data_IF_924920700976
#
_entry.id   IF_924920700976
#
_cell.length_a   1.000
_cell.length_b   1.000
_cell.length_c   1.000
_cell.angle_alpha   90.00
_cell.angle_beta   90.00
_cell.angle_gamma   90.00
#
_symmetry.space_group_name_H-M   'P 1'
#
loop_
_entity.id
_entity.type
_entity.pdbx_description
1 polymer ?
#
# COMPACT_ATOMS: atom_id res chain seq x y z
N UNK A 1 -29.52 38.50 11.48
CA UNK A 1 -28.84 38.67 10.10
C UNK A 1 -27.78 38.69 9.97
N UNK A 2 -26.94 37.70 10.07
CA UNK A 2 -25.55 37.94 9.89
C UNK A 2 -25.07 38.81 8.56
N UNK A 3 -24.50 39.96 8.52
CA UNK A 3 -23.00 40.45 6.91
C UNK A 3 -22.49 39.42 7.18
N UNK A 4 -22.73 38.41 5.68
CA UNK A 4 -21.26 37.80 5.13
C UNK A 4 -20.66 38.55 4.70
N UNK A 5 -19.11 38.29 4.91
CA UNK A 5 -17.67 38.79 4.75
C UNK A 5 -18.33 38.69 2.89
N UNK A 6 -18.25 40.30 2.41
CA UNK A 6 -18.35 40.75 0.86
C UNK A 6 -16.68 40.94 0.81
N UNK A 7 -15.85 40.46 1.37
CA UNK A 7 -14.40 40.81 1.37
C UNK A 7 -12.83 40.73 1.21
N UNK A 8 -13.58 38.91 1.41
CA UNK A 8 -12.75 37.60 1.08
C UNK A 8 -12.55 37.67 -0.49
N UNK A 9 -11.22 37.48 -0.69
CA UNK A 9 -10.35 37.20 -2.29
C UNK A 9 -10.47 35.46 -2.10
N UNK A 10 -11.20 34.87 -3.13
CA UNK A 10 -10.96 33.31 -3.47
C UNK A 10 -9.50 33.25 -4.04
N UNK A 11 -8.80 31.83 -3.37
CA UNK A 11 -7.61 31.56 -3.80
C UNK A 11 -7.20 31.73 -5.26
N UNK A 12 -7.95 31.51 -6.30
CA UNK A 12 -7.77 32.03 -7.78
C UNK A 12 -7.23 33.53 -8.05
N UNK A 13 -8.53 34.45 -7.36
CA UNK A 13 -8.28 35.45 -7.40
C UNK A 13 -6.93 36.23 -6.56
N UNK A 14 -6.28 35.50 -5.76
CA UNK A 14 -5.15 35.99 -5.11
C UNK A 14 -3.77 35.86 -6.04
N UNK A 15 -4.45 34.28 -6.57
CA UNK A 15 -3.19 33.72 -7.37
C UNK A 15 -3.08 34.90 -8.67
N UNK A 16 -4.16 34.97 -9.40
CA UNK A 16 -4.06 36.38 -10.06
C UNK A 16 -3.62 37.64 -9.51
N UNK A 17 -4.07 38.15 -8.68
CA UNK A 17 -3.47 39.44 -8.28
C UNK A 17 -1.72 39.83 -8.30
N UNK A 18 -1.39 38.02 -7.80
CA UNK A 18 -0.05 37.57 -7.50
C UNK A 18 0.90 37.70 -8.56
N UNK A 19 0.19 37.24 -9.43
CA UNK A 19 0.74 36.62 -11.17
C UNK A 19 1.16 38.82 -11.79
N UNK A 20 -0.19 39.30 -11.81
CA UNK A 20 0.01 40.61 -11.79
C UNK A 20 1.22 41.42 -11.58
N UNK A 21 1.34 41.23 -9.79
CA UNK A 21 2.16 41.53 -8.87
C UNK A 21 3.28 41.29 -8.77
N UNK A 22 4.04 39.92 -9.87
CA UNK A 22 4.72 39.68 -10.12
C UNK A 22 5.85 40.12 -11.39
N UNK A 23 4.64 40.79 -11.98
CA UNK A 23 5.46 41.59 -13.35
C UNK A 23 5.19 40.53 -14.53
N UNK A 24 5.21 40.46 -15.92
CA UNK A 24 5.41 39.86 -16.89
C UNK A 24 6.29 38.52 -16.62
N UNK A 25 7.67 38.76 -16.54
CA UNK A 25 8.63 38.36 -16.85
C UNK A 25 8.31 37.04 -15.86
N UNK A 26 8.39 37.77 -14.42
CA UNK A 26 8.25 36.05 -13.59
C UNK A 26 7.00 35.49 -13.77
N UNK A 27 5.98 36.52 -14.10
CA UNK A 27 4.54 35.35 -14.23
C UNK A 27 5.01 34.34 -15.55
N UNK A 28 6.04 35.22 -16.56
CA UNK A 28 5.78 33.71 -17.55
C UNK A 28 6.52 32.74 -17.64
N UNK A 29 7.27 33.00 -16.54
CA UNK A 29 8.41 31.57 -16.11
C UNK A 29 7.33 30.73 -14.99
N UNK A 30 6.46 31.36 -14.24
CA UNK A 30 5.42 30.40 -13.66
C UNK A 30 4.21 29.75 -14.72
N UNK A 31 3.57 30.20 -15.33
CA UNK A 31 2.86 29.44 -16.46
C UNK A 31 3.74 28.25 -17.40
N UNK A 32 4.59 28.38 -17.62
CA UNK A 32 5.74 26.99 -17.61
C UNK A 32 5.53 26.04 -16.93
N UNK A 33 5.29 25.98 -16.17
CA UNK A 33 4.74 24.92 -14.99
C UNK A 33 3.58 24.45 -14.96
N UNK A 34 2.70 25.30 -15.19
CA UNK A 34 0.52 25.22 -15.10
C UNK A 34 0.50 24.14 -16.49
N UNK A 35 -0.79 23.12 -16.31
CA UNK A 35 -1.35 22.43 -17.31
C UNK A 35 -2.30 23.57 -17.89
N UNK A 36 -2.94 23.02 -18.80
CA UNK A 36 -3.58 24.13 -20.00
C UNK A 36 -5.09 24.06 -19.48
N UNK A 37 -5.39 23.79 -18.24
CA UNK A 37 -6.52 24.05 -18.10
C UNK A 37 -6.26 25.00 -16.77
N UNK A 38 -5.37 24.91 -16.08
CA UNK A 38 -4.36 26.20 -14.97
C UNK A 38 -4.79 27.64 -15.83
N UNK A 39 -4.00 27.38 -16.96
CA UNK A 39 -3.39 28.75 -17.58
C UNK A 39 -4.59 29.09 -18.20
N UNK A 40 -5.34 28.31 -18.71
CA UNK A 40 -7.00 29.05 -18.96
C UNK A 40 -8.13 29.55 -17.39
N UNK A 41 -7.95 29.21 -16.58
CA UNK A 41 -8.38 29.32 -15.37
C UNK A 41 -8.03 30.73 -14.71
N UNK A 42 -6.63 30.77 -15.03
CA UNK A 42 -5.76 31.75 -14.40
C UNK A 42 -5.94 32.96 -15.06
N UNK A 43 -5.53 32.95 -16.51
CA UNK A 43 -6.03 33.92 -17.23
C UNK A 43 -7.28 34.27 -17.38
N UNK A 44 -8.65 33.81 -16.90
CA UNK A 44 -9.65 34.18 -17.33
C UNK A 44 -10.02 35.20 -15.90
N UNK A 45 -9.10 34.56 -14.56
CA UNK A 45 -9.29 35.25 -13.51
C UNK A 45 -8.47 36.64 -13.72
N UNK A 46 -7.28 36.63 -14.04
CA UNK A 46 -6.10 37.45 -14.55
C UNK A 46 -7.47 39.01 -15.12
N UNK A 47 -7.85 38.42 -16.18
CA UNK A 47 -8.84 39.39 -17.57
C UNK A 47 -10.14 40.04 -15.92
N UNK A 48 -10.65 39.32 -15.37
CA UNK A 48 -11.37 40.09 -14.34
C UNK A 48 -10.83 41.27 -13.35
N UNK A 49 -9.76 41.31 -13.17
CA UNK A 49 -9.27 42.23 -12.04
C UNK A 49 -8.70 43.46 -12.78
N UNK A 50 -9.64 44.57 -12.27
CA UNK A 50 -9.70 46.07 -12.92
C UNK A 50 -8.77 46.36 -12.52
N UNK A 51 -8.92 46.70 -10.96
CA UNK A 51 -7.86 47.43 -9.93
C UNK A 51 -7.44 46.98 -9.17
N UNK A 52 -6.06 46.78 -8.26
CA UNK A 52 -5.71 46.51 -6.86
C UNK A 52 -5.24 47.48 -6.48
N UNK A 53 -5.60 47.48 -5.13
CA UNK A 53 -5.02 49.14 -3.82
C UNK A 53 -3.60 48.27 -3.48
N UNK A 54 -2.88 49.09 -3.09
CA UNK A 54 -1.40 49.04 -3.18
C UNK A 54 -1.09 47.90 -1.34
N UNK A 55 -1.95 48.30 -0.59
CA UNK A 55 -2.10 47.46 0.35
C UNK A 55 -2.73 46.28 0.21
N UNK A 56 -3.47 45.84 -0.45
CA UNK A 56 -4.06 44.39 -1.12
C UNK A 56 -3.08 43.23 -1.67
N UNK A 57 -2.04 44.44 -2.44
CA UNK A 57 -0.96 44.17 -3.75
C UNK A 57 0.22 43.07 -2.51
N UNK A 58 0.54 44.43 -1.36
CA UNK A 58 0.96 43.88 -0.31
C UNK A 58 0.76 43.07 0.81
N UNK A 59 -0.19 42.87 1.17
CA UNK A 59 -1.01 41.70 1.82
C UNK A 59 -0.97 40.23 1.25
N UNK A 60 -1.18 40.37 0.05
CA UNK A 60 -1.63 39.11 -1.05
C UNK A 60 0.03 38.35 -1.51
N UNK A 61 1.11 39.22 -1.62
CA UNK A 61 2.66 38.96 -1.41
C UNK A 61 3.05 38.24 0.03
N UNK A 62 2.80 39.09 0.61
CA UNK A 62 3.44 38.57 2.08
C UNK A 62 2.58 37.19 2.72
N UNK A 63 1.21 36.93 2.35
CA UNK A 63 0.74 35.65 2.37
C UNK A 63 1.58 34.42 1.87
N UNK A 64 1.42 35.06 0.29
CA UNK A 64 2.52 34.02 -0.70
C UNK A 64 4.12 33.85 -0.08
N UNK A 65 4.34 34.59 0.48
CA UNK A 65 5.78 34.74 1.05
C UNK A 65 5.96 33.99 2.01
N UNK A 66 4.93 33.84 3.10
CA UNK A 66 4.75 32.91 4.13
C UNK A 66 4.72 31.40 3.89
N UNK A 67 3.23 31.27 3.30
CA UNK A 67 2.93 29.71 2.55
C UNK A 67 4.72 29.34 2.05
N UNK A 68 5.53 30.08 1.01
CA UNK A 68 6.63 29.70 0.44
C UNK A 68 7.67 29.50 1.20
N UNK A 69 7.64 30.64 2.64
CA UNK A 69 9.00 30.30 3.25
C UNK A 69 8.13 28.50 4.05
N UNK A 70 6.97 28.43 4.59
CA UNK A 70 6.47 27.66 5.45
C UNK A 70 6.85 26.26 4.49
N UNK A 71 6.68 26.30 3.07
CA UNK A 71 7.20 25.00 2.06
C UNK A 71 8.23 24.93 2.03
N UNK A 72 9.14 25.44 2.11
CA UNK A 72 10.84 25.55 1.84
C UNK A 72 11.31 25.45 3.37
N UNK A 73 10.89 25.13 4.69
CA UNK A 73 11.22 25.26 6.03
C UNK A 73 10.95 23.70 6.40
N UNK A 74 9.35 22.95 5.52
CA UNK A 74 8.92 21.59 5.60
C UNK A 74 9.76 20.93 4.66
N UNK A 75 10.50 21.65 3.70
CA UNK A 75 11.26 20.66 2.94
C UNK A 75 13.10 20.81 3.60
N UNK A 76 13.62 21.73 3.93
CA UNK A 76 14.38 21.39 4.82
C UNK A 76 14.50 21.36 6.27
N UNK A 77 13.62 20.66 6.84
CA UNK A 77 13.26 19.64 7.46
C UNK A 77 13.70 20.39 9.43
N UNK A 78 12.86 21.74 9.75
CA UNK A 78 11.99 21.93 10.55
C UNK A 78 12.98 22.84 11.93
N UNK A 79 13.92 22.17 11.62
CA UNK A 79 14.84 21.86 13.13
C UNK A 79 16.13 23.47 13.20
N UNK A 80 16.07 23.63 11.92
CA UNK A 80 17.03 25.24 11.98
C UNK A 80 15.79 26.36 11.88
N UNK A 81 14.96 26.37 11.54
CA UNK A 81 13.62 27.29 11.89
C UNK A 81 13.45 26.96 13.55
N UNK A 82 13.31 25.58 14.20
CA UNK A 82 12.82 25.65 15.63
C UNK A 82 14.52 26.36 16.56
N UNK A 83 15.47 25.93 15.75
CA UNK A 83 16.93 27.01 16.45
C UNK A 83 16.64 28.05 16.41
N UNK A 84 16.16 29.10 15.22
CA UNK A 84 16.56 30.63 15.38
C UNK A 84 15.12 30.40 16.09
N UNK A 85 14.10 30.24 16.05
CA UNK A 85 13.16 30.36 17.13
C UNK A 85 13.59 30.60 18.51
N UNK A 86 14.51 29.52 19.04
CA UNK A 86 14.90 28.97 20.61
C UNK A 86 16.40 29.83 20.55
N UNK A 87 17.20 30.54 19.67
CA UNK A 87 17.63 31.20 20.02
C UNK A 87 17.23 32.78 20.09
N UNK A 88 16.46 33.37 19.75
CA UNK A 88 15.73 34.37 19.99
C UNK A 88 15.11 34.95 21.09
N UNK A 89 14.36 33.48 21.26
CA UNK A 89 13.41 33.38 22.24
C UNK A 89 14.13 33.18 24.03
N UNK A 90 15.30 32.39 23.72
CA UNK A 90 15.63 31.64 24.85
C UNK A 90 17.60 32.20 25.02
N UNK A 91 18.52 32.52 24.24
CA UNK A 91 19.41 33.00 24.01
C UNK A 91 20.29 31.84 23.61
N UNK A 92 21.28 32.00 22.38
CA UNK A 92 22.07 30.60 22.07
C UNK A 92 22.63 29.78 23.05
N UNK A 93 23.09 29.93 24.02
CA UNK A 93 23.71 28.85 24.87
C UNK A 93 22.26 27.96 25.26
N UNK A 94 21.62 28.48 25.51
CA UNK A 94 19.82 27.58 26.13
C UNK A 94 19.06 26.68 24.39
N UNK A 95 18.94 27.62 23.78
CA UNK A 95 18.56 27.06 22.47
C UNK A 95 19.75 25.67 22.25
N UNK A 96 20.94 26.33 22.12
CA UNK A 96 21.40 24.99 21.60
C UNK A 96 21.95 23.46 22.63
N UNK A 97 21.47 23.70 24.02
CA UNK A 97 21.35 23.03 24.93
C UNK A 97 19.97 22.16 24.57
N UNK A 98 18.86 22.79 24.33
CA UNK A 98 17.47 22.47 23.92
C UNK A 98 17.41 21.58 22.55
N UNK A 99 18.10 21.96 22.04
CA UNK A 99 18.22 21.41 20.73
C UNK A 99 19.24 20.09 20.96
N UNK A 100 20.06 20.52 21.28
CA UNK A 100 21.09 19.17 21.35
C UNK A 100 20.30 17.48 21.96
N UNK A 101 19.06 18.29 23.30
CA UNK A 101 18.46 17.30 23.80
C UNK A 101 17.53 16.64 22.87
N UNK A 102 16.65 17.75 21.96
CA UNK A 102 15.60 17.36 21.71
C UNK A 102 16.39 16.52 20.08
N UNK A 103 17.70 16.72 19.57
CA UNK A 103 18.21 16.01 18.70
C UNK A 103 18.54 14.40 18.79
N UNK A 104 18.99 14.64 20.52
CA UNK A 104 18.96 13.25 21.26
C UNK A 104 17.75 12.14 21.37
N UNK A 105 16.87 13.14 21.37
CA UNK A 105 15.68 12.33 21.34
C UNK A 105 14.83 12.25 20.01
N UNK A 106 15.08 12.64 19.14
CA UNK A 106 14.98 12.62 17.32
C UNK A 106 15.74 11.55 16.97
N UNK A 107 16.81 11.70 17.58
CA UNK A 107 18.02 10.60 16.82
C UNK A 107 17.51 9.49 16.85
N UNK A 108 17.13 8.75 15.50
CA UNK A 108 16.85 7.26 15.46
C UNK A 108 18.61 7.02 15.57
N UNK A 109 18.23 5.66 16.80
CA UNK A 109 19.56 4.99 17.25
C UNK A 109 20.55 4.77 15.74
N UNK A 110 21.60 4.85 15.72
CA UNK A 110 22.52 4.45 14.51
C UNK A 110 22.22 2.92 14.80
N UNK A 111 21.49 2.38 13.64
CA UNK A 111 21.55 0.82 13.30
C UNK A 111 20.24 0.56 13.64
N UNK A 112 18.96 1.71 13.83
CA UNK A 112 17.62 1.02 14.23
C UNK A 112 17.00 -0.21 12.95
N UNK A 113 17.47 0.13 11.84
CA UNK A 113 16.79 -0.93 10.80
C UNK A 113 17.18 -2.10 11.41
N UNK A 114 18.92 -2.16 11.75
CA UNK A 114 19.41 -3.55 11.51
C UNK A 114 18.41 -4.02 13.19
N UNK A 115 18.01 -3.44 14.07
CA UNK A 115 17.80 -4.37 15.14
C UNK A 115 16.47 -4.40 14.58
N UNK A 116 15.63 -4.16 13.97
CA UNK A 116 14.74 -4.53 13.33
C UNK A 116 14.84 -5.84 12.22
N UNK A 117 16.14 -5.83 11.70
CA UNK A 117 15.94 -7.04 10.80
C UNK A 117 16.57 -8.25 11.41
N UNK A 118 16.01 -9.79 11.12
CA UNK A 118 16.49 -10.97 11.53
C UNK A 118 17.83 -11.55 11.01
N UNK A 119 18.36 -12.28 12.23
CA UNK A 119 20.06 -11.98 12.57
C UNK A 119 20.31 -12.83 11.40
N UNK A 120 20.07 -13.61 10.93
CA UNK A 120 19.95 -14.00 9.55
C UNK A 120 20.64 -12.81 8.15
N UNK A 121 19.94 -12.22 8.00
CA UNK A 121 20.06 -11.44 7.29
C UNK A 121 21.06 -10.59 7.29
N UNK A 122 21.28 -9.80 8.77
CA UNK A 122 22.49 -9.50 8.90
C UNK A 122 23.65 -10.02 9.15
N UNK A 123 23.61 -11.03 9.33
CA UNK A 123 24.48 -11.72 8.87
C UNK A 123 25.26 -12.38 7.69
N UNK A 124 24.53 -12.31 6.72
CA UNK A 124 24.92 -12.39 5.06
C UNK A 124 25.78 -11.49 4.64
N UNK A 125 25.45 -10.01 5.43
CA UNK A 125 25.85 -9.07 5.42
C UNK A 125 27.19 -8.74 5.09
N UNK A 126 27.73 -9.00 6.79
CA UNK A 126 28.74 -8.71 7.65
C UNK A 126 29.82 -9.30 7.69
N UNK A 127 29.61 -11.15 7.43
CA UNK A 127 30.15 -12.15 7.76
C UNK A 127 31.79 -12.25 6.46
N UNK A 128 31.44 -11.39 5.58
CA UNK A 128 32.72 -11.10 4.37
C UNK A 128 33.67 -9.98 4.83
N UNK A 129 32.77 -8.80 6.19
CA UNK A 129 33.44 -7.85 6.11
C UNK A 129 34.57 -7.52 7.26
N UNK A 130 35.11 -6.82 6.98
CA UNK A 130 36.47 -6.14 8.25
C UNK A 130 35.93 -6.58 9.60
N UNK A 131 36.35 -7.25 10.26
CA UNK A 131 36.17 -7.56 12.19
C UNK A 131 35.71 -6.00 13.02
N UNK A 132 36.76 -5.11 12.54
CA UNK A 132 36.41 -4.09 12.98
C UNK A 132 34.95 -3.42 12.58
N UNK A 133 34.10 -3.90 11.60
CA UNK A 133 33.13 -3.38 10.71
C UNK A 133 32.13 -4.23 11.35
N UNK A 134 32.15 -5.08 11.66
CA UNK A 134 31.48 -6.61 12.33
C UNK A 134 31.03 -6.11 13.90
N UNK A 135 32.47 -5.78 14.65
CA UNK A 135 32.59 -5.13 15.87
C UNK A 135 31.65 -3.88 16.03
N UNK A 136 31.69 -3.14 14.97
CA UNK A 136 31.00 -1.42 15.26
C UNK A 136 29.36 -2.35 15.01
N UNK A 137 28.91 -2.78 14.52
CA UNK A 137 27.63 -2.96 14.14
C UNK A 137 26.99 -4.05 15.02
N UNK A 138 27.58 -4.84 15.64
CA UNK A 138 27.22 -5.68 17.14
C UNK A 138 26.92 -5.00 18.30
N UNK A 139 27.56 -3.91 17.93
CA UNK A 139 28.14 -2.82 19.24
C UNK A 139 26.49 -2.39 19.73
N UNK A 140 25.81 -2.10 18.25
CA UNK A 140 24.88 -1.46 18.38
C UNK A 140 23.50 -2.01 17.90
N UNK A 141 23.57 -3.42 17.93
CA UNK A 141 22.19 -4.15 18.06
C UNK A 141 22.26 -4.49 19.47
N UNK A 142 20.64 -5.08 19.63
CA UNK A 142 20.71 -5.84 20.96
C UNK A 142 21.51 -7.06 21.09
N UNK A 143 21.61 -7.44 22.60
CA UNK A 143 22.61 -8.29 22.94
C UNK A 143 22.44 -9.82 22.74
N UNK A 144 21.38 -9.95 22.50
CA UNK A 144 20.76 -11.61 22.18
C UNK A 144 20.49 -11.81 20.43
N UNK A 145 20.23 -10.60 19.73
CA UNK A 145 20.17 -10.72 18.64
C UNK A 145 22.26 -10.70 18.20
N UNK A 146 23.09 -9.71 18.79
CA UNK A 146 24.49 -9.67 18.80
C UNK A 146 25.02 -11.18 18.88
N UNK A 147 24.59 -11.70 19.81
CA UNK A 147 25.09 -12.89 20.70
C UNK A 147 24.88 -14.20 19.39
N UNK A 148 23.68 -13.96 18.47
CA UNK A 148 22.86 -15.09 18.03
C UNK A 148 24.01 -14.81 16.94
N UNK A 149 23.94 -13.92 15.95
CA UNK A 149 24.89 -13.40 14.52
C UNK A 149 26.53 -13.92 14.97
N UNK A 150 27.09 -13.53 16.03
CA UNK A 150 28.42 -13.80 16.46
C UNK A 150 28.72 -15.50 16.71
N UNK A 151 27.10 -16.25 17.30
CA UNK A 151 27.91 -17.39 17.04
C UNK A 151 27.70 -18.41 16.05
N UNK A 152 27.37 -17.77 15.05
CA UNK A 152 27.29 -17.95 13.70
C UNK A 152 28.71 -17.92 12.52
N UNK A 153 29.38 -16.91 13.37
CA UNK A 153 30.44 -16.64 12.28
C UNK A 153 31.33 -17.35 12.76
N UNK A 154 32.80 -17.20 11.95
CA UNK A 154 33.37 -18.65 11.74
C UNK A 154 34.17 -18.48 13.41
N UNK A 155 35.15 -19.39 13.94
CA UNK A 155 35.43 -19.54 15.16
C UNK A 155 36.72 -18.38 15.54
N UNK A 156 37.76 -18.13 14.67
CA UNK A 156 38.68 -17.14 14.44
C UNK A 156 38.44 -15.92 14.43
N UNK A 157 37.20 -15.50 13.53
CA UNK A 157 36.50 -14.31 13.71
C UNK A 157 35.94 -13.66 14.93
N UNK A 158 35.06 -15.19 15.51
CA UNK A 158 34.21 -14.60 16.83
C UNK A 158 35.20 -14.04 17.63
N UNK A 159 35.94 -14.75 18.07
CA UNK A 159 37.28 -14.11 18.93
C UNK A 159 37.77 -12.57 18.70
N UNK A 160 37.88 -12.55 17.73
CA UNK A 160 38.84 -11.37 17.06
C UNK A 160 37.53 -10.28 17.03
N UNK A 161 36.16 -10.94 16.60
CA UNK A 161 35.08 -9.12 16.63
C UNK A 161 34.80 -8.98 18.45
N UNK A 162 34.85 -10.59 19.11
CA UNK A 162 34.31 -10.36 20.44
C UNK A 162 35.37 -9.12 21.48
N UNK A 163 37.14 -9.58 20.97
CA UNK A 163 38.26 -8.73 21.38
C UNK A 163 37.86 -7.63 21.15
N UNK A 164 37.43 -6.84 19.54
CA UNK A 164 37.16 -5.92 19.26
C UNK A 164 35.94 -5.00 19.81
N UNK A 165 35.05 -5.88 20.33
CA UNK A 165 33.90 -5.11 20.77
C UNK A 165 34.15 -4.40 21.96
N UNK A 166 35.14 -5.57 22.95
CA UNK A 166 35.85 -4.88 24.16
C UNK A 166 36.52 -4.21 24.42
N UNK A 167 37.46 -3.82 23.28
CA UNK A 167 38.01 -2.67 23.37
C UNK A 167 37.75 -1.44 22.61
N UNK A 168 36.91 -1.35 21.82
CA UNK A 168 36.30 -0.48 21.03
C UNK A 168 35.95 0.75 22.07
N UNK A 169 36.32 1.91 21.37
CA UNK A 169 36.41 3.17 22.83
C UNK A 169 34.98 3.80 21.89
N UNK A 170 35.73 5.31 21.30
CA UNK A 170 34.83 5.93 20.30
C UNK A 170 35.14 5.84 19.28
N UNK A 171 34.05 5.79 18.37
CA UNK A 171 34.14 6.11 16.72
C UNK A 171 33.53 7.51 16.53
N UNK A 172 34.13 7.51 15.64
CA UNK A 172 33.43 9.06 14.99
C UNK A 172 32.30 8.96 14.42
N UNK A 173 31.04 9.76 14.68
CA UNK A 173 29.50 10.00 14.02
C UNK A 173 29.96 10.24 12.76
N UNK A 174 31.21 10.44 11.88
CA UNK A 174 30.67 10.31 10.09
C UNK A 174 31.30 9.02 10.18
N UNK A 175 31.87 8.13 10.48
CA UNK A 175 32.26 6.31 10.31
C UNK A 175 30.68 5.89 10.63
N UNK A 176 30.15 6.29 11.97
CA UNK A 176 29.00 5.51 12.06
C UNK A 176 27.83 5.37 11.30
N UNK A 177 27.41 6.73 10.80
CA UNK A 177 26.96 7.40 9.79
C UNK A 177 26.81 6.69 8.17
N UNK A 178 28.62 6.32 7.64
CA UNK A 178 28.77 5.95 6.53
C UNK A 178 28.59 4.87 6.62
N UNK A 179 29.08 3.71 8.05
CA UNK A 179 28.58 2.48 7.68
C UNK A 179 27.61 1.80 7.85
N UNK A 180 26.62 3.13 8.78
CA UNK A 180 24.92 2.85 8.74
C UNK A 180 24.62 2.85 7.13
N UNK A 181 24.62 3.89 6.65
CA UNK A 181 24.30 4.05 5.32
C UNK A 181 24.56 3.13 3.95
N UNK A 182 25.80 2.27 4.16
CA UNK A 182 25.93 1.36 3.37
C UNK A 182 24.92 0.07 3.83
N UNK A 183 25.27 -0.39 5.06
CA UNK A 183 24.54 -1.30 5.48
C UNK A 183 23.09 -1.34 5.22
N UNK A 184 22.62 -0.06 5.76
CA UNK A 184 20.88 0.28 4.96
C UNK A 184 20.78 0.27 3.45
N UNK A 185 21.82 0.65 2.35
CA UNK A 185 21.46 0.14 1.27
C UNK A 185 21.76 -1.31 0.96
N UNK A 186 22.61 -2.15 1.48
CA UNK A 186 22.88 -3.63 1.19
C UNK A 186 21.45 -4.40 1.73
N UNK A 187 21.19 -3.91 2.69
CA UNK A 187 19.97 -4.48 3.18
C UNK A 187 18.58 -4.22 2.51
N UNK A 188 18.64 -3.06 2.38
CA UNK A 188 17.15 -2.42 1.05
C UNK A 188 17.43 -3.37 -0.33
N UNK A 189 18.45 -3.14 -0.71
CA UNK A 189 18.73 -3.88 -1.67
C UNK A 189 18.33 -5.22 -1.63
N UNK A 190 18.82 -6.21 -0.58
CA UNK A 190 18.30 -7.64 -0.72
C UNK A 190 16.75 -7.82 -0.43
N UNK A 191 16.32 -6.29 0.64
CA UNK A 191 14.99 -6.58 0.27
C UNK A 191 13.67 -6.57 -1.50
N UNK A 192 14.70 -6.12 -2.32
CA UNK A 192 14.43 -6.61 -3.44
C UNK A 192 14.91 -8.22 -4.07
N UNK A 193 15.51 -8.93 -3.33
CA UNK A 193 15.74 -10.41 -4.04
C UNK A 193 14.74 -11.36 -3.34
N UNK A 194 14.06 -11.25 -2.06
CA UNK A 194 13.06 -11.67 -1.28
C UNK A 194 11.41 -10.85 -1.86
N UNK A 195 11.11 -10.94 -3.02
CA UNK A 195 9.60 -10.55 -2.99
C UNK A 195 9.02 -11.67 -2.27
N UNK A 196 8.98 -12.12 -0.92
CA UNK A 196 7.41 -12.32 -0.33
C UNK A 196 6.42 -11.20 -1.74
N UNK A 197 5.74 -12.27 -2.74
CA UNK A 197 4.48 -11.06 -3.61
C UNK A 197 3.75 -10.28 -2.74
N UNK A 198 4.32 -9.28 -2.47
CA UNK A 198 2.94 -8.40 -1.41
C UNK A 198 2.25 -7.59 -2.80
N UNK A 199 1.03 -8.61 -3.37
CA UNK A 199 0.60 -8.26 -4.46
C UNK A 199 1.21 -9.49 -5.89
N UNK A 200 0.28 -9.01 -7.20
CA UNK A 200 -0.04 -9.99 -7.78
C UNK A 200 -1.09 -10.40 -8.13
N UNK A 201 -1.54 -11.05 -9.67
CA UNK A 201 -2.94 -11.53 -9.49
C UNK A 201 -3.81 -12.19 -8.58
N UNK A 202 -3.23 -13.26 -8.05
CA UNK A 202 -3.60 -13.64 -6.74
C UNK A 202 -3.99 -13.12 -5.60
N UNK A 203 -3.42 -11.95 -4.95
CA UNK A 203 -3.87 -10.92 -4.08
C UNK A 203 -4.90 -10.01 -4.76
N UNK A 204 -5.33 -9.82 -5.77
CA UNK A 204 -6.35 -9.06 -6.40
C UNK A 204 -7.27 -9.91 -6.51
N UNK A 205 -7.24 -10.87 -7.04
CA UNK A 205 -8.20 -11.70 -7.38
C UNK A 205 -9.15 -12.18 -5.55
N UNK A 206 -8.31 -12.49 -4.36
CA UNK A 206 -8.81 -12.60 -2.95
C UNK A 206 -9.63 -11.26 -2.62
N UNK A 207 -8.99 -9.94 -3.12
CA UNK A 207 -9.79 -8.97 -3.02
C UNK A 207 -11.05 -8.57 -3.21
N UNK A 208 -10.98 -9.04 -4.89
CA UNK A 208 -11.83 -9.12 -5.70
C UNK A 208 -13.32 -9.99 -5.60
N UNK A 209 -12.84 -11.25 -4.66
CA UNK A 209 -13.82 -12.32 -4.62
C UNK A 209 -14.54 -11.18 -3.21
N UNK A 210 -13.85 -10.59 -2.71
CA UNK A 210 -14.65 -10.10 -0.81
C UNK A 210 -15.24 -9.00 -1.05
N UNK A 211 -15.79 -8.50 -2.24
CA UNK A 211 -16.78 -7.17 -2.75
C UNK A 211 -17.73 -7.51 -3.55
N UNK A 212 -18.59 -6.75 -3.49
CA UNK A 212 -19.82 -7.24 -4.20
C UNK A 212 -19.58 -7.08 -5.82
N UNK A 213 -20.95 -7.47 -6.59
CA UNK A 213 -20.67 -8.02 -7.95
C UNK A 213 -20.38 -6.77 -8.75
N UNK A 214 -21.19 -5.81 -8.34
CA UNK A 214 -21.39 -4.40 -8.66
C UNK A 214 -20.42 -3.93 -8.72
N UNK A 215 -18.97 -4.11 -8.03
CA UNK A 215 -18.13 -3.50 -7.44
C UNK A 215 -16.69 -4.16 -8.22
N UNK A 216 -17.09 -5.48 -8.08
CA UNK A 216 -15.87 -6.03 -8.72
C UNK A 216 -16.14 -6.16 -10.03
N UNK A 217 -17.23 -6.16 -11.12
CA UNK A 217 -17.58 -5.75 -11.97
C UNK A 217 -17.20 -4.41 -12.74
N UNK A 218 -17.40 -3.49 -12.08
CA UNK A 218 -16.87 -2.33 -12.13
C UNK A 218 -15.59 -2.24 -12.45
N UNK A 219 -14.25 -3.07 -11.73
CA UNK A 219 -13.01 -2.91 -11.58
C UNK A 219 -12.83 -3.44 -12.47
N UNK A 220 -13.32 -4.79 -12.71
CA UNK A 220 -12.91 -5.41 -14.13
C UNK A 220 -12.99 -5.19 -15.23
N UNK A 221 -14.27 -4.20 -15.63
CA UNK A 221 -14.52 -3.47 -16.69
C UNK A 221 -13.73 -2.12 -16.98
N UNK A 222 -12.88 -1.89 -16.26
CA UNK A 222 -12.12 -0.52 -16.13
C UNK A 222 -10.80 -1.35 -16.11
N UNK A 223 -10.40 -2.66 -15.51
CA UNK A 223 -9.14 -3.32 -16.17
C UNK A 223 -9.25 -3.08 -17.49
N UNK A 224 -10.33 -4.00 -17.72
CA UNK A 224 -10.46 -4.83 -19.48
C UNK A 224 -9.86 -3.40 -20.57
N UNK A 225 -10.19 -2.40 -20.20
CA UNK A 225 -10.17 -1.20 -21.04
C UNK A 225 -8.84 -0.81 -20.90
N UNK A 226 -7.81 -0.77 -20.09
CA UNK A 226 -6.87 -0.27 -19.62
C UNK A 226 -5.77 -1.42 -20.03
N UNK A 227 -5.90 -2.58 -19.98
CA UNK A 227 -4.91 -3.98 -19.54
C UNK A 227 -5.85 -5.03 -19.93
N UNK A 228 -6.32 -5.07 -21.11
CA UNK A 228 -7.26 -6.51 -21.65
C UNK A 228 -6.20 -8.03 -20.89
N UNK A 229 -5.20 -8.02 -21.08
CA UNK A 229 -4.42 -8.73 -20.92
C UNK A 229 -4.39 -9.34 -18.89
N UNK A 230 -4.46 -8.31 -18.32
CA UNK A 230 -4.36 -8.38 -16.98
C UNK A 230 -5.64 -8.47 -16.51
N UNK A 231 -6.96 -7.86 -17.15
CA UNK A 231 -8.37 -8.42 -16.76
C UNK A 231 -8.73 -9.78 -17.15
N UNK A 232 -7.99 -10.49 -18.39
CA UNK A 232 -8.16 -11.76 -18.87
C UNK A 232 -7.22 -13.05 -17.85
N UNK A 233 -6.05 -12.70 -17.20
CA UNK A 233 -5.24 -13.13 -15.79
C UNK A 233 -6.33 -13.29 -15.17
N UNK A 234 -6.65 -11.79 -14.77
CA UNK A 234 -7.53 -12.27 -13.09
C UNK A 234 -8.57 -12.79 -13.01
N UNK A 235 -8.88 -12.72 -14.72
CA UNK A 235 -10.34 -13.75 -14.60
C UNK A 235 -10.06 -15.24 -14.60
N UNK A 236 -9.28 -15.61 -15.15
CA UNK A 236 -8.57 -17.17 -15.44
C UNK A 236 -8.38 -17.57 -13.85
N UNK A 237 -7.98 -16.44 -13.16
CA UNK A 237 -7.89 -17.11 -11.34
C UNK A 237 -8.99 -16.99 -10.41
N UNK A 238 -9.94 -16.33 -10.93
CA UNK A 238 -11.40 -16.41 -10.64
C UNK A 238 -12.38 -17.57 -10.75
N UNK A 239 -12.40 -18.49 -9.64
CA UNK A 239 -14.01 -18.94 -9.29
C UNK A 239 -14.97 -18.62 -9.56
N UNK A 240 -16.08 -18.83 -10.37
CA UNK A 240 -17.36 -18.18 -10.66
C UNK A 240 -18.01 -19.07 -10.55
N UNK A 241 -19.51 -19.12 -9.97
CA UNK A 241 -20.62 -19.97 -9.83
C UNK A 241 -20.67 -20.47 -11.42
N UNK A 242 -20.61 -20.54 -12.29
CA UNK A 242 -20.27 -21.29 -13.61
C UNK A 242 -19.78 -22.07 -14.07
N UNK A 243 -18.28 -21.95 -13.17
CA UNK A 243 -17.16 -23.06 -13.52
C UNK A 243 -17.02 -24.09 -12.52
N UNK A 244 -18.43 -24.59 -12.16
CA UNK A 244 -18.91 -25.70 -11.11
C UNK A 244 -18.93 -26.95 -12.31
N UNK A 245 -19.33 -26.64 -13.36
CA UNK A 245 -18.93 -27.88 -14.29
C UNK A 245 -17.85 -28.15 -14.63
N UNK A 246 -16.66 -27.57 -14.15
CA UNK A 246 -15.02 -27.82 -14.16
C UNK A 246 -14.99 -28.95 -12.89
N UNK A 247 -15.55 -28.90 -11.86
CA UNK A 247 -15.50 -29.83 -10.79
C UNK A 247 -15.64 -30.99 -10.76
N UNK A 248 -15.01 -32.21 -10.32
CA UNK A 248 -15.40 -33.53 -10.39
C UNK A 248 -16.27 -33.74 -9.72
N UNK A 249 -16.91 -34.80 -9.83
CA UNK A 249 -18.32 -35.25 -9.07
C UNK A 249 -18.35 -35.58 -7.84
N UNK A 250 -17.04 -35.89 -7.54
CA UNK A 250 -16.87 -35.81 -5.66
C UNK A 250 -16.92 -34.42 -5.34
N UNK A 251 -16.15 -33.49 -5.60
CA UNK A 251 -16.04 -32.17 -5.22
C UNK A 251 -17.57 -31.44 -5.41
N UNK A 252 -18.19 -31.79 -6.39
CA UNK A 252 -20.12 -31.59 -6.68
C UNK A 252 -20.54 -31.93 -5.61
N UNK A 253 -20.36 -33.22 -5.53
CA UNK A 253 -21.10 -33.54 -4.30
C UNK A 253 -20.62 -33.61 -2.77
N UNK A 254 -19.86 -32.55 -2.72
CA UNK A 254 -19.33 -32.34 -1.38
C UNK A 254 -19.68 -30.94 -1.03
N UNK A 255 -19.67 -30.20 -2.22
CA UNK A 255 -20.23 -28.65 -2.16
C UNK A 255 -21.69 -28.64 -1.72
N UNK A 256 -22.55 -29.71 -2.43
CA UNK A 256 -23.40 -29.69 -2.12
C UNK A 256 -23.91 -30.18 -0.74
N UNK A 257 -23.44 -30.75 -0.26
CA UNK A 257 -23.38 -31.30 1.31
C UNK A 257 -23.15 -30.04 2.26
N UNK A 258 -21.65 -29.34 2.18
CA UNK A 258 -21.65 -28.05 2.68
C UNK A 258 -22.39 -26.95 2.82
N UNK A 259 -22.97 -26.67 1.56
CA UNK A 259 -24.17 -25.53 1.37
C UNK A 259 -25.38 -25.62 1.65
N UNK A 260 -26.03 -24.83 2.06
CA UNK A 260 -27.56 -24.67 2.38
C UNK A 260 -28.48 -25.11 1.38
N UNK A 261 -29.47 -25.75 1.72
CA UNK A 261 -30.47 -25.77 0.74
C UNK A 261 -31.05 -24.76 -0.07
N UNK A 262 -31.68 -23.66 0.76
CA UNK A 262 -32.26 -22.27 0.72
C UNK A 262 -31.19 -21.57 -0.45
N UNK A 263 -30.06 -21.64 -0.89
CA UNK A 263 -28.88 -20.86 -1.13
C UNK A 263 -28.50 -22.14 -2.57
N UNK A 264 -28.54 -22.88 -2.92
CA UNK A 264 -28.50 -23.68 -3.77
C UNK A 264 -29.44 -23.38 -4.35
N UNK A 265 -30.90 -23.50 -3.95
CA UNK A 265 -32.01 -23.73 -4.81
C UNK A 265 -32.46 -22.58 -5.50
N UNK A 266 -32.10 -21.34 -4.65
CA UNK A 266 -32.01 -20.17 -5.30
C UNK A 266 -30.73 -19.88 -6.77
N UNK A 267 -29.83 -20.29 -5.96
CA UNK A 267 -28.98 -19.81 -7.01
C UNK A 267 -28.67 -21.02 -8.47
N UNK A 268 -29.98 -21.92 -8.38
CA UNK A 268 -29.95 -23.01 -9.67
C UNK A 268 -31.17 -22.28 -10.21
N UNK A 269 -31.97 -21.48 -9.59
CA UNK A 269 -32.99 -20.45 -9.94
C UNK A 269 -32.80 -19.96 -11.53
N UNK A 270 -31.26 -19.24 -11.98
CA UNK A 270 -30.78 -18.41 -12.74
C UNK A 270 -29.30 -19.02 -13.10
N UNK A 271 -29.31 -20.16 -12.79
CA UNK A 271 -28.27 -20.73 -13.44
C UNK A 271 -28.42 -21.32 -14.81
N UNK A 272 -26.96 -21.52 -15.64
CA UNK A 272 -27.47 -22.11 -16.62
C UNK A 272 -27.98 -23.85 -16.81
N UNK A 273 -28.39 -24.63 -18.01
CA UNK A 273 -29.17 -25.60 -17.84
C UNK A 273 -28.12 -26.50 -17.65
N UNK A 274 -26.54 -26.23 -18.22
CA UNK A 274 -25.46 -26.80 -18.08
C UNK A 274 -25.12 -27.58 -16.00
N UNK A 275 -25.14 -26.00 -15.62
CA UNK A 275 -24.77 -26.18 -14.41
C UNK A 275 -25.85 -27.04 -13.29
N UNK A 276 -27.67 -26.79 -13.75
CA UNK A 276 -28.51 -27.50 -13.38
C UNK A 276 -27.79 -28.94 -13.60
N UNK A 277 -28.06 -29.16 -14.36
CA UNK A 277 -27.93 -30.58 -14.98
C UNK A 277 -26.61 -31.15 -14.45
N UNK A 278 -25.64 -30.84 -14.05
CA UNK A 278 -24.47 -31.56 -13.29
C UNK A 278 -24.41 -31.56 -11.86
N UNK A 279 -24.99 -30.39 -11.24
CA UNK A 279 -25.75 -30.53 -9.79
C UNK A 279 -26.74 -31.49 -9.68
N UNK A 280 -27.72 -31.93 -10.61
CA UNK A 280 -28.31 -32.37 -10.63
C UNK A 280 -28.23 -34.01 -10.50
N UNK A 281 -27.31 -33.97 -11.45
CA UNK A 281 -26.83 -35.71 -11.19
C UNK A 281 -26.15 -36.16 -10.18
N UNK A 282 -25.30 -35.09 -9.58
CA UNK A 282 -24.84 -35.58 -7.69
C UNK A 282 -25.56 -35.67 -7.13
N UNK A 283 -26.90 -35.30 -7.19
CA UNK A 283 -27.92 -35.32 -6.76
C UNK A 283 -28.81 -36.62 -5.81
N UNK A 284 -29.11 -37.14 -4.60
CA UNK A 284 -30.12 -38.18 -5.06
C UNK A 284 -31.58 -37.80 -5.68
N UNK A 285 -32.48 -38.87 -6.48
CA UNK A 285 -33.60 -39.10 -6.89
C UNK A 285 -34.51 -37.52 -5.75
N UNK A 286 -34.41 -38.15 -4.92
CA UNK A 286 -35.88 -37.35 -3.90
C UNK A 286 -35.25 -35.98 -3.79
N UNK A 287 -33.76 -35.73 -3.56
CA UNK A 287 -33.66 -33.66 -3.60
C UNK A 287 -33.67 -33.56 -4.76
N UNK A 288 -33.66 -34.23 -6.19
CA UNK A 288 -34.07 -33.77 -7.47
C UNK A 288 -35.35 -33.62 -7.50
N UNK A 289 -36.66 -34.48 -7.40
CA UNK A 289 -37.22 -34.10 -7.11
C UNK A 289 -38.30 -32.57 -6.23
N UNK A 290 -37.49 -32.86 -5.08
CA UNK A 290 -37.91 -31.84 -4.15
C UNK A 290 -36.96 -30.26 -4.63
N UNK A 291 -36.31 -30.75 -5.05
CA UNK A 291 -35.69 -28.91 -5.75
C UNK A 291 -36.69 -28.43 -6.75
N UNK A 292 -37.20 -29.32 -7.39
CA UNK A 292 -37.58 -28.92 -8.78
C UNK A 292 -39.07 -28.55 -8.86
N UNK A 293 -39.67 -28.95 -7.79
CA UNK A 293 -40.50 -28.87 -7.26
C UNK A 293 -40.86 -27.68 -6.31
N UNK A 294 -40.29 -27.19 -5.99
CA UNK A 294 -39.70 -25.95 -5.32
C UNK A 294 -39.46 -24.87 -6.20
N UNK A 295 -38.85 -25.00 -7.11
CA UNK A 295 -38.51 -23.94 -8.21
C UNK A 295 -39.69 -23.64 -8.85
N UNK A 296 -40.43 -24.84 -9.23
CA UNK A 296 -41.84 -24.67 -9.88
C UNK A 296 -42.98 -23.58 -8.54
N UNK A 297 -42.58 -23.80 -7.77
CA UNK A 297 -43.44 -23.15 -6.81
C UNK A 297 -42.64 -21.64 -6.12
N UNK A 298 -41.72 -21.43 -6.34
CA UNK A 298 -40.84 -20.20 -5.95
C UNK A 298 -41.11 -19.27 -7.49
N UNK A 299 -42.35 -17.94 -6.74
CA UNK A 299 -41.98 -16.87 -6.99
C UNK A 299 -41.01 -15.85 -7.93
N UNK A 300 -41.21 -14.97 -8.93
CA UNK A 300 -39.85 -14.28 -9.36
C UNK A 300 -38.91 -14.15 -8.19
N UNK A 301 -37.90 -14.55 -8.03
CA UNK A 301 -37.00 -13.50 -7.11
C UNK A 301 -36.10 -12.63 -7.73
N UNK A 302 -35.52 -11.65 -6.99
CA UNK A 302 -34.40 -10.34 -6.40
C UNK A 302 -33.23 -11.24 -7.46
N UNK A 303 -32.48 -10.62 -8.62
CA UNK A 303 -31.57 -11.37 -9.26
C UNK A 303 -30.37 -11.07 -8.09
N UNK A 304 -30.41 -10.04 -7.63
CA UNK A 304 -29.28 -9.62 -6.23
C UNK A 304 -29.96 -10.48 -4.88
N UNK A 305 -30.37 -11.22 -4.91
CA UNK A 305 -30.73 -12.08 -3.84
C UNK A 305 -29.92 -13.64 -4.28
N UNK A 306 -30.09 -13.82 -6.00
CA UNK A 306 -29.46 -14.94 -6.40
C UNK A 306 -28.25 -14.85 -6.58
N UNK A 307 -27.84 -13.67 -6.95
CA UNK A 307 -26.11 -13.35 -6.69
C UNK A 307 -25.33 -13.75 -5.20
N UNK A 308 -26.46 -13.20 -4.24
CA UNK A 308 -25.60 -13.22 -2.98
C UNK A 308 -25.56 -15.06 -2.47
N UNK A 309 -26.89 -15.43 -2.59
CA UNK A 309 -26.69 -16.73 -3.07
C UNK A 309 -25.35 -17.83 -3.41
N UNK A 310 -25.36 -17.26 -4.55
CA UNK A 310 -23.77 -17.92 -5.90
C UNK A 310 -22.46 -17.33 -5.06
N UNK A 311 -22.88 -16.58 -4.59
CA UNK A 311 -21.63 -15.80 -3.78
C UNK A 311 -21.28 -16.53 -2.73
N UNK A 312 -22.07 -17.18 -1.97
CA UNK A 312 -21.93 -17.74 -0.67
C UNK A 312 -21.56 -19.22 -1.54
N UNK A 313 -22.16 -20.22 -2.20
CA UNK A 313 -21.39 -20.77 -2.89
C UNK A 313 -20.33 -21.02 -2.98
N UNK A 314 -19.74 -19.99 -3.87
CA UNK A 314 -18.39 -20.28 -4.49
C UNK A 314 -17.19 -20.10 -3.45
N UNK A 315 -17.57 -18.88 -2.24
CA UNK A 315 -17.44 -19.28 -0.62
C UNK A 315 -16.91 -20.63 -0.25
N UNK A 316 -18.54 -21.40 -0.10
CA UNK A 316 -17.74 -22.54 0.16
C UNK A 316 -16.57 -23.89 -0.78
N UNK A 317 -16.74 -23.27 -1.75
CA UNK A 317 -16.39 -24.22 -2.50
C UNK A 317 -14.80 -24.09 -2.46
N UNK A 318 -14.01 -22.37 -2.02
CA UNK A 318 -12.98 -22.19 -1.60
C UNK A 318 -12.62 -22.71 -0.65
N UNK A 319 -13.48 -22.79 0.51
CA UNK A 319 -13.11 -23.10 1.85
C UNK A 319 -12.65 -24.43 1.56
N UNK A 320 -13.34 -25.13 0.78
CA UNK A 320 -12.95 -26.51 0.29
C UNK A 320 -11.88 -27.04 -0.40
N UNK A 321 -11.71 -25.87 -1.14
CA UNK A 321 -10.17 -26.04 -2.26
C UNK A 321 -8.85 -25.60 -1.10
N UNK A 322 -9.13 -24.76 -0.12
CA UNK A 322 -7.95 -24.43 0.42
C UNK A 322 -7.88 -25.76 2.05
N UNK A 323 -8.91 -26.25 2.14
CA UNK A 323 -8.59 -27.34 3.25
C UNK A 323 -8.11 -29.01 2.37
N UNK A 324 -7.90 -28.65 0.92
CA UNK A 324 -7.77 -29.65 -0.01
C UNK A 324 -8.75 -31.16 -0.30
N UNK A 325 -9.63 -30.35 0.44
CA UNK A 325 -11.00 -31.53 0.01
C UNK A 325 -11.25 -31.67 -1.73
N UNK A 326 -11.63 -30.34 -2.04
CA UNK A 326 -11.79 -30.02 -3.46
C UNK A 326 -10.50 -29.45 -4.33
N UNK A 327 -10.32 -30.13 -5.71
CA UNK A 327 -9.32 -29.66 -6.39
C UNK A 327 -10.11 -29.18 -7.61
N UNK A 328 -9.75 -27.65 -7.96
CA UNK A 328 -10.10 -26.67 -8.63
C UNK A 328 -9.28 -26.79 -10.27
N UNK A 329 -9.63 -27.49 -11.03
CA UNK A 329 -8.76 -27.49 -12.63
C UNK A 329 -9.39 -25.99 -13.26
N UNK A 330 -7.91 -25.47 -12.55
CA UNK A 330 -7.59 -24.48 -13.38
C UNK A 330 -6.82 -23.88 -14.67
N UNK A 331 -7.66 -23.78 -15.88
CA UNK A 331 -6.91 -24.00 -17.32
C UNK A 331 -5.95 -23.49 -17.20
N UNK A 332 -4.79 -23.85 -16.80
CA UNK A 332 -3.23 -23.53 -16.92
C UNK A 332 -2.69 -24.85 -16.67
N UNK A 333 -1.66 -25.93 -17.96
CA UNK A 333 -1.33 -26.85 -17.81
C UNK A 333 -0.10 -26.72 -16.49
N UNK A 334 -0.46 -27.22 -15.20
CA UNK A 334 0.82 -28.20 -15.16
C UNK A 334 0.44 -29.05 -13.85
N UNK A 335 1.23 -29.91 -14.15
CA UNK A 335 0.45 -31.45 -13.52
C UNK A 335 0.52 -32.05 -12.18
N UNK A 336 -0.50 -32.04 -11.97
CA UNK A 336 -0.41 -33.15 -10.62
C UNK A 336 -1.71 -34.34 -10.91
N UNK A 337 -0.59 -35.31 -11.06
CA UNK A 337 -1.46 -36.75 -11.41
C UNK A 337 -0.69 -37.37 -10.38
N UNK A 338 -1.47 -37.66 -9.17
CA UNK A 338 -1.33 -38.99 -8.71
C UNK A 338 -1.85 -38.93 -7.31
#
# INVERSE_FOLDING_TARGET
MAKRDQNKLTGKQKAAILMISLGLDVSASVYKHLSEEEIERLTLEISGVRSVDHQRKDEIIEEFHNIAIAQDYISQGGLNYARQVLEKALGEDKAVSILNRLTSSLQVKPFDFARKAEPEQILNFIQQEHPQTMALILSYLDPVQAGQILSELNPDVQAEVARRIAVMDRTSPEIINEVERVLEQKLSSSFTQDYTQTGGIEAVVEVLNGVDRGTEKTILDSLEIQDPELADEIKKRMFVFEDIVTLDNRAIQRVIRDVENDDLLLSLKVASEEVKEIVFSNMSQRMVETFKEEMEIMGPVRLRDVEEAQSRIVGVVRKLEEAGEIVIARGGGDDIIV
#
